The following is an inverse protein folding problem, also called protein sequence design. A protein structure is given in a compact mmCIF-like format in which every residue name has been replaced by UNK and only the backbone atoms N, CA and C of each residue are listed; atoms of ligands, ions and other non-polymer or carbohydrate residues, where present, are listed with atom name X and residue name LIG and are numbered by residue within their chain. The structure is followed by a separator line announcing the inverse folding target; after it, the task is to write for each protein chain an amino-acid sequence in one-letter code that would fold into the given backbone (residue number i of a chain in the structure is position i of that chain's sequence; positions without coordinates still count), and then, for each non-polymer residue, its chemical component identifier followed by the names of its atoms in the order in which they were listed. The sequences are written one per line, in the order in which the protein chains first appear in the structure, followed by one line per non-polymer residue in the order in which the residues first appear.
data_IF_135327101279
#
_entry.id   IF_135327101279
#
_cell.length_a   1.000
_cell.length_b   1.000
_cell.length_c   1.000
_cell.angle_alpha   90.00
_cell.angle_beta   90.00
_cell.angle_gamma   90.00
#
_symmetry.space_group_name_H-M   'P 1'
#
loop_
_entity.id
_entity.type
_entity.pdbx_description
1 polymer ?
#
# COMPACT_ATOMS: atom_id res chain seq x y z
N UNK A 1 -15.17 -30.89 -32.47
CA UNK A 1 -14.87 -29.32 -32.04
C UNK A 1 -15.50 -28.29 -33.04
N UNK A 2 -15.94 -27.68 -31.21
CA UNK A 2 -16.60 -26.20 -32.60
C UNK A 2 -15.67 -25.18 -32.93
N UNK A 3 -16.06 -24.14 -33.87
CA UNK A 3 -15.39 -23.21 -34.26
C UNK A 3 -14.81 -22.35 -32.86
N UNK A 4 -15.47 -22.13 -31.85
CA UNK A 4 -15.08 -21.54 -30.35
C UNK A 4 -14.12 -22.24 -29.92
N UNK A 5 -14.25 -23.22 -29.83
CA UNK A 5 -12.98 -24.36 -29.11
C UNK A 5 -12.01 -24.32 -29.91
N UNK A 6 -11.84 -23.56 -31.31
CA UNK A 6 -10.39 -23.83 -32.32
C UNK A 6 -9.86 -22.31 -31.51
N UNK A 7 -10.92 -21.51 -31.52
CA UNK A 7 -10.56 -20.07 -31.44
C UNK A 7 -9.89 -19.67 -30.15
N UNK A 8 -10.62 -20.31 -29.14
CA UNK A 8 -10.05 -20.46 -27.99
C UNK A 8 -8.67 -20.93 -28.20
N UNK A 9 -8.37 -22.18 -28.39
CA UNK A 9 -7.09 -23.03 -27.91
C UNK A 9 -5.58 -22.07 -28.84
N UNK A 10 -6.30 -21.61 -30.24
CA UNK A 10 -5.60 -20.76 -30.75
C UNK A 10 -5.56 -19.39 -30.23
N UNK A 11 -6.01 -18.91 -29.35
CA UNK A 11 -5.76 -17.63 -28.15
C UNK A 11 -5.08 -18.38 -27.00
N UNK A 12 -5.03 -19.11 -26.40
CA UNK A 12 -4.48 -19.83 -25.28
C UNK A 12 -2.66 -19.85 -25.87
N UNK A 13 -2.63 -20.32 -26.92
CA UNK A 13 -1.42 -20.23 -27.51
C UNK A 13 -0.76 -19.17 -27.95
N UNK A 14 -1.38 -18.08 -27.89
CA UNK A 14 -0.97 -16.71 -28.62
C UNK A 14 -0.33 -16.28 -27.10
N UNK A 15 -0.91 -15.85 -25.50
CA UNK A 15 -0.24 -15.33 -24.57
C UNK A 15 0.73 -16.39 -24.40
N UNK A 16 1.42 -18.07 -24.24
CA UNK A 16 2.19 -18.35 -23.81
C UNK A 16 3.70 -18.21 -24.95
N UNK A 17 3.08 -17.91 -26.46
CA UNK A 17 4.07 -17.07 -27.35
C UNK A 17 4.99 -15.85 -26.86
N UNK A 18 3.86 -15.16 -26.29
CA UNK A 18 4.74 -13.90 -25.53
C UNK A 18 5.06 -13.60 -24.00
N UNK A 19 5.44 -15.24 -23.43
CA UNK A 19 5.80 -15.08 -22.40
C UNK A 19 4.54 -14.90 -21.15
N UNK A 20 3.59 -15.05 -21.29
CA UNK A 20 2.18 -14.17 -20.73
C UNK A 20 1.54 -15.53 -19.94
N UNK A 21 1.28 -15.44 -18.89
CA UNK A 21 0.69 -16.92 -18.40
C UNK A 21 -1.11 -16.65 -18.10
N UNK A 22 -1.16 -15.16 -18.20
CA UNK A 22 -2.37 -14.57 -18.35
C UNK A 22 -2.54 -13.29 -19.15
N UNK A 23 -3.72 -12.77 -19.65
CA UNK A 23 -3.72 -11.16 -20.03
C UNK A 23 -3.35 -10.08 -18.64
N UNK A 24 -2.25 -9.37 -18.45
CA UNK A 24 -1.91 -8.74 -18.23
C UNK A 24 -2.57 -7.47 -17.71
N UNK A 25 -3.63 -6.93 -18.76
CA UNK A 25 -3.98 -5.62 -19.24
C UNK A 25 -5.52 -5.73 -18.24
N UNK A 26 -5.18 -5.10 -16.85
CA UNK A 26 -6.28 -4.48 -15.86
C UNK A 26 -6.66 -3.18 -16.16
N UNK A 27 -7.81 -2.81 -16.07
CA UNK A 27 -7.99 -1.41 -15.65
C UNK A 27 -7.10 0.03 -14.90
N UNK A 28 -6.18 -0.63 -14.25
CA UNK A 28 -5.48 0.19 -13.12
C UNK A 28 -4.25 -0.90 -12.81
N UNK A 29 -3.26 -0.67 -13.30
CA UNK A 29 -1.69 -1.28 -13.06
C UNK A 29 -1.88 -1.09 -11.25
N UNK A 30 -2.78 -0.61 -10.42
CA UNK A 30 -2.78 -0.69 -9.25
C UNK A 30 -2.97 -2.39 -8.72
N UNK A 31 -4.06 -2.82 -9.36
CA UNK A 31 -4.68 -4.00 -9.23
C UNK A 31 -3.62 -5.29 -9.59
N UNK A 32 -2.38 -4.73 -10.15
CA UNK A 32 -1.23 -5.63 -10.60
C UNK A 32 -0.81 -6.41 -9.77
N UNK A 33 -0.32 -7.30 -9.50
CA UNK A 33 0.70 -7.99 -8.57
C UNK A 33 2.29 -7.78 -9.27
N UNK A 34 3.15 -7.99 -8.20
CA UNK A 34 4.55 -6.99 -8.44
C UNK A 34 4.90 -7.68 -9.43
N UNK A 35 4.96 -8.84 -9.81
CA UNK A 35 5.61 -9.92 -10.96
C UNK A 35 5.07 -9.34 -12.62
N UNK A 36 3.49 -9.48 -12.27
CA UNK A 36 2.67 -8.99 -13.25
C UNK A 36 3.13 -7.52 -14.18
N UNK A 37 3.32 -6.46 -12.86
CA UNK A 37 3.92 -5.17 -13.37
C UNK A 37 4.78 -5.31 -14.10
N UNK A 38 6.63 -5.54 -13.83
CA UNK A 38 7.08 -6.00 -13.99
C UNK A 38 7.18 -6.90 -15.97
N UNK A 39 6.36 -7.50 -16.19
CA UNK A 39 6.00 -8.37 -16.99
C UNK A 39 5.85 -6.74 -18.56
N UNK A 40 4.96 -6.17 -17.58
CA UNK A 40 4.31 -4.87 -18.83
C UNK A 40 4.89 -3.48 -18.90
N UNK A 41 5.85 -3.02 -17.39
CA UNK A 41 6.44 -2.44 -17.57
C UNK A 41 7.72 -2.21 -18.35
N UNK A 42 7.74 -1.52 -19.59
CA UNK A 42 8.76 -1.80 -20.55
C UNK A 42 8.84 -0.21 -21.22
N UNK A 43 10.42 0.19 -21.91
CA UNK A 43 10.51 1.11 -22.38
C UNK A 43 10.96 2.43 -21.96
N UNK A 44 10.63 2.50 -20.82
CA UNK A 44 10.72 3.88 -19.50
C UNK A 44 12.15 3.92 -19.17
N UNK A 45 12.96 3.56 -19.47
CA UNK A 45 14.64 3.39 -18.36
C UNK A 45 15.19 4.28 -18.34
N UNK A 46 14.99 5.87 -19.71
CA UNK A 46 14.84 7.15 -19.19
C UNK A 46 14.60 7.89 -18.03
N UNK A 47 13.33 7.71 -18.32
CA UNK A 47 12.39 8.46 -17.14
C UNK A 47 12.62 7.83 -15.69
N UNK A 48 12.46 6.32 -15.82
CA UNK A 48 13.31 5.92 -14.37
C UNK A 48 15.21 6.15 -14.33
N UNK A 49 16.06 6.49 -14.81
CA UNK A 49 17.10 7.23 -14.77
C UNK A 49 16.91 8.39 -13.97
N UNK A 50 15.53 9.35 -14.15
CA UNK A 50 15.84 10.52 -13.98
C UNK A 50 15.29 10.74 -12.63
N UNK A 51 14.13 10.29 -12.63
CA UNK A 51 13.41 9.88 -11.27
C UNK A 51 14.37 9.45 -10.39
N UNK A 52 14.96 8.68 -10.34
CA UNK A 52 15.43 7.54 -9.07
C UNK A 52 17.19 8.25 -8.71
N UNK A 53 17.48 9.38 -9.51
CA UNK A 53 18.52 10.08 -9.37
C UNK A 53 18.45 10.83 -8.47
N UNK A 54 16.93 11.82 -8.32
CA UNK A 54 16.13 12.73 -7.35
C UNK A 54 16.27 11.93 -6.33
N UNK A 55 16.07 10.74 -6.17
CA UNK A 55 16.61 10.15 -4.54
C UNK A 55 17.52 9.91 -3.98
N UNK A 56 18.90 10.45 -4.68
CA UNK A 56 20.13 10.26 -4.13
C UNK A 56 20.13 11.45 -2.81
N UNK A 57 19.37 12.65 -3.05
CA UNK A 57 20.00 13.66 -2.30
C UNK A 57 18.55 13.72 -1.42
N UNK A 58 19.09 14.00 0.16
CA UNK A 58 19.02 14.03 1.53
C UNK A 58 17.05 15.51 1.07
N UNK A 59 17.05 15.68 0.01
CA UNK A 59 16.38 17.12 -0.29
C UNK A 59 14.60 16.37 -0.27
N UNK A 60 13.99 16.96 0.33
CA UNK A 60 12.43 17.29 -0.01
C UNK A 60 12.21 17.55 -1.51
N UNK A 61 12.00 16.27 -2.07
CA UNK A 61 11.23 16.62 -3.26
C UNK A 61 9.36 15.86 -3.86
N UNK A 62 9.10 17.36 -4.57
CA UNK A 62 7.91 16.53 -5.02
C UNK A 62 7.60 16.29 -6.26
N UNK A 63 7.70 15.06 -7.22
CA UNK A 63 7.28 14.84 -8.28
C UNK A 63 6.16 14.14 -8.83
N UNK A 64 6.07 15.34 -9.93
CA UNK A 64 5.07 15.33 -10.94
C UNK A 64 4.82 14.46 -12.06
N UNK A 65 4.30 13.15 -12.06
CA UNK A 65 3.92 12.47 -12.96
C UNK A 65 2.66 12.77 -13.97
N UNK A 66 3.12 13.18 -14.99
CA UNK A 66 2.20 13.78 -16.29
C UNK A 66 1.91 13.14 -17.57
N UNK A 67 0.86 13.14 -18.29
CA UNK A 67 1.03 12.56 -19.50
C UNK A 67 -0.45 11.91 -19.80
N UNK A 68 -0.68 11.84 -21.32
CA UNK A 68 -2.01 11.35 -21.72
C UNK A 68 -2.54 9.89 -21.11
N UNK A 69 -3.80 9.68 -20.83
CA UNK A 69 -4.51 8.99 -20.33
C UNK A 69 -4.02 7.25 -20.71
N UNK A 70 -3.99 6.49 -20.07
CA UNK A 70 -3.68 4.80 -20.57
C UNK A 70 -2.27 4.62 -20.64
N UNK A 71 -0.83 6.09 -20.41
CA UNK A 71 0.20 5.86 -20.86
C UNK A 71 1.03 4.90 -19.21
N UNK A 72 0.13 5.02 -18.51
CA UNK A 72 1.49 3.37 -18.04
C UNK A 72 1.67 4.88 -16.70
N UNK A 73 1.28 5.87 -16.31
CA UNK A 73 1.82 6.61 -15.31
C UNK A 73 1.46 5.73 -13.58
N UNK A 74 0.48 5.01 -13.65
CA UNK A 74 0.59 4.36 -12.12
C UNK A 74 1.40 3.48 -12.28
N UNK A 75 1.51 2.87 -13.21
CA UNK A 75 2.14 1.00 -13.05
C UNK A 75 4.19 1.97 -13.61
N UNK A 76 4.47 3.37 -13.64
CA UNK A 76 5.73 3.94 -13.81
C UNK A 76 5.36 4.46 -11.97
N UNK A 77 4.85 4.90 -11.41
CA UNK A 77 4.88 5.35 -10.10
C UNK A 77 5.11 3.85 -8.98
N UNK A 78 4.18 2.95 -9.63
CA UNK A 78 4.29 1.37 -9.12
C UNK A 78 5.73 1.09 -8.75
N UNK A 79 6.67 0.80 -10.31
CA UNK A 79 7.90 0.70 -10.51
C UNK A 79 9.06 1.30 -9.62
N UNK A 80 8.76 2.36 -9.60
CA UNK A 80 9.55 3.70 -8.95
C UNK A 80 9.48 2.95 -7.33
N UNK A 81 8.30 3.07 -6.96
CA UNK A 81 7.91 2.39 -5.33
C UNK A 81 8.83 1.22 -5.07
N UNK A 82 8.52 0.17 -5.94
CA UNK A 82 8.98 -1.11 -5.92
C UNK A 82 11.04 -1.18 -5.84
N UNK A 83 11.57 -0.54 -6.69
CA UNK A 83 12.88 -0.45 -6.58
C UNK A 83 12.96 0.06 -5.05
N UNK A 84 12.40 1.78 -4.79
CA UNK A 84 12.55 2.10 -3.43
C UNK A 84 12.44 0.87 -1.89
N UNK A 85 11.33 0.41 -2.11
CA UNK A 85 11.29 -0.61 -1.37
C UNK A 85 11.99 -1.75 -1.27
N UNK A 86 12.72 -2.20 -2.59
CA UNK A 86 13.78 -3.31 -2.30
C UNK A 86 14.80 -2.90 -2.25
N UNK A 87 15.83 -1.80 -2.69
CA UNK A 87 16.77 -1.39 -2.62
C UNK A 87 17.09 -0.22 -1.45
N UNK A 88 16.43 0.45 -1.28
CA UNK A 88 16.79 1.52 -0.13
C UNK A 88 16.00 1.09 1.23
N UNK A 89 16.68 0.10 1.93
CA UNK A 89 16.40 -0.82 2.97
C UNK A 89 15.93 0.59 4.44
N UNK A 90 16.54 1.72 4.33
CA UNK A 90 15.94 2.59 5.06
C UNK A 90 15.21 3.46 4.49
N UNK A 91 14.13 3.26 3.31
CA UNK A 91 13.07 4.19 3.00
C UNK A 91 11.81 3.63 2.87
N UNK A 92 10.87 4.02 3.60
CA UNK A 92 9.55 3.55 3.98
C UNK A 92 8.63 4.60 2.30
N UNK A 93 8.10 3.43 1.64
CA UNK A 93 7.72 3.54 0.52
C UNK A 93 5.93 3.12 0.55
N UNK A 94 4.86 4.29 0.21
CA UNK A 94 3.81 3.55 0.04
C UNK A 94 2.63 4.50 -1.49
N UNK A 95 2.15 3.70 -1.64
CA UNK A 95 0.73 3.90 -2.95
C UNK A 95 -0.39 4.84 -1.67
N UNK A 96 -0.80 5.77 -2.24
CA UNK A 96 -2.54 5.43 -2.05
C UNK A 96 -2.71 6.01 -3.34
N UNK A 97 -4.05 5.56 -3.65
CA UNK A 97 -5.29 5.93 -4.20
C UNK A 97 -6.18 6.76 -3.68
N UNK A 98 -6.30 7.67 -4.39
CA UNK A 98 -7.82 8.74 -2.96
C UNK A 98 -9.15 8.35 -3.45
N UNK A 99 -9.29 7.24 -2.47
CA UNK A 99 -11.20 6.86 -3.04
C UNK A 99 -11.67 8.14 -3.07
N UNK A 100 -12.76 7.67 -3.47
CA UNK A 100 -14.32 8.94 -3.55
C UNK A 100 -14.34 9.24 -2.13
N UNK A 101 -15.01 10.57 -1.84
CA UNK A 101 -15.16 11.37 -0.51
C UNK A 101 -14.02 10.76 0.56
N UNK A 102 -12.66 10.55 0.00
CA UNK A 102 -11.58 10.63 0.83
C UNK A 102 -10.80 11.71 0.56
N UNK A 103 -10.32 12.78 1.31
CA UNK A 103 -9.64 13.33 1.47
C UNK A 103 -8.04 13.18 1.46
N UNK A 104 -6.66 13.90 1.05
CA UNK A 104 -5.77 14.04 0.78
C UNK A 104 -5.10 12.93 2.14
N UNK A 105 -5.43 13.74 3.27
CA UNK A 105 -4.37 13.10 4.40
C UNK A 105 -5.04 12.07 5.08
N UNK A 106 -6.23 12.16 4.96
CA UNK A 106 -6.71 10.78 5.71
C UNK A 106 -6.61 9.98 4.89
N UNK A 107 -6.10 9.94 3.74
CA UNK A 107 -5.89 8.90 2.70
C UNK A 107 -4.33 8.54 2.94
N UNK A 108 -3.39 9.51 2.81
CA UNK A 108 -2.36 9.27 4.08
C UNK A 108 -2.06 8.88 4.77
N UNK A 109 -2.50 9.14 5.58
CA UNK A 109 -3.02 8.77 7.19
C UNK A 109 -2.85 7.40 6.91
N UNK A 110 -4.00 6.62 6.64
CA UNK A 110 -4.39 4.89 6.02
C UNK A 110 -2.87 4.72 5.67
N UNK A 111 -2.54 4.64 4.91
CA UNK A 111 -1.34 4.19 3.90
C UNK A 111 -0.49 4.11 4.13
N UNK A 112 0.26 5.49 5.00
CA UNK A 112 1.25 5.30 6.01
C UNK A 112 1.06 4.40 7.24
N UNK A 113 0.08 4.53 7.81
CA UNK A 113 -0.58 3.59 9.23
C UNK A 113 -0.35 2.05 8.90
N UNK A 114 -0.74 1.84 7.65
CA UNK A 114 -0.97 0.18 7.28
C UNK A 114 0.85 -0.14 6.81
N UNK A 115 1.81 0.41 6.25
CA UNK A 115 2.98 0.48 6.31
C UNK A 115 3.95 0.20 7.44
N UNK A 116 3.45 0.76 8.95
CA UNK A 116 4.05 1.05 10.10
C UNK A 116 3.44 -0.21 11.42
N UNK A 117 2.98 -1.62 10.95
CA UNK A 117 2.47 -2.41 11.57
C UNK A 117 2.94 -2.78 12.88
N UNK A 118 3.95 -2.61 13.26
CA UNK A 118 4.55 -2.11 14.19
C UNK A 118 4.84 -1.00 15.21
N UNK A 119 3.98 -0.01 14.67
CA UNK A 119 3.48 1.26 15.59
C UNK A 119 2.24 0.79 16.55
N UNK A 120 2.20 0.81 17.05
CA UNK A 120 0.97 0.78 18.29
C UNK A 120 0.21 1.80 17.93
N UNK A 121 0.14 3.18 17.99
CA UNK A 121 -0.32 4.67 17.41
C UNK A 121 -0.66 4.14 16.04
N UNK A 122 0.04 3.78 15.17
CA UNK A 122 -0.69 3.58 13.54
C UNK A 122 -1.65 2.57 13.65
N UNK A 123 -1.73 1.81 14.37
CA UNK A 123 -2.63 0.73 14.29
C UNK A 123 -3.64 1.20 15.36
N UNK A 124 -4.12 1.97 16.25
CA UNK A 124 -4.76 2.48 17.37
C UNK A 124 -5.81 3.50 16.10
N UNK A 125 -4.98 4.23 14.90
CA UNK A 125 -5.93 5.02 14.31
C UNK A 125 -6.32 4.71 13.42
N UNK A 126 -5.99 3.11 12.93
CA UNK A 126 -6.79 2.30 11.53
C UNK A 126 -7.82 2.10 12.21
N UNK A 127 -7.78 1.19 13.76
CA UNK A 127 -8.68 1.02 14.17
C UNK A 127 -10.15 2.20 14.66
N UNK A 128 -9.69 2.96 15.38
CA UNK A 128 -10.78 4.57 15.02
C UNK A 128 -11.25 4.51 14.11
N UNK A 129 -10.63 4.38 12.97
CA UNK A 129 -11.20 4.36 11.45
C UNK A 129 -12.22 3.29 11.19
N UNK A 130 -12.46 2.51 11.95
CA UNK A 130 -12.72 0.84 11.22
C UNK A 130 -11.86 0.24 10.32
N UNK A 131 -10.77 0.30 10.53
CA UNK A 131 -9.95 -0.53 9.26
C UNK A 131 -9.15 -0.88 9.86
N UNK A 132 -9.42 -2.38 9.55
CA UNK A 132 -8.54 -3.26 10.12
C UNK A 132 -7.14 -3.30 10.40
N UNK A 133 -6.30 -3.01 11.36
CA UNK A 133 -5.25 -3.47 11.65
C UNK A 133 -4.74 -4.65 11.34
N UNK A 134 -3.50 -4.76 10.87
CA UNK A 134 -2.70 -5.98 9.73
C UNK A 134 -1.99 -6.67 11.40
N UNK A 135 -2.09 -5.78 12.51
CA UNK A 135 -1.67 -6.47 13.70
C UNK A 135 -2.87 -6.22 14.69
N UNK A 136 -3.76 -7.34 15.13
CA UNK A 136 -4.80 -6.86 16.42
C UNK A 136 -3.87 -6.12 17.62
N UNK A 137 -4.35 -5.09 18.04
CA UNK A 137 -4.00 -4.90 19.46
C UNK A 137 -4.83 -5.18 20.05
N UNK A 138 -3.82 -6.23 21.07
CA UNK A 138 -4.23 -6.83 22.28
C UNK A 138 -4.27 -6.15 23.65
N UNK A 139 -5.32 -5.83 24.12
CA UNK A 139 -5.93 -4.98 24.87
C UNK A 139 -5.98 -5.97 26.67
N UNK A 140 -4.29 -5.98 26.91
CA UNK A 140 -5.13 -7.19 28.31
C UNK A 140 -5.48 -5.91 29.20
N UNK A 141 -6.38 -6.30 29.25
CA UNK A 141 -7.12 -5.84 30.68
C UNK A 141 -6.89 -6.45 31.97
N UNK A 142 -6.24 -6.71 32.58
CA UNK A 142 -5.51 -7.29 33.55
C UNK A 142 -6.63 -6.94 34.72
N UNK A 143 -7.89 -7.72 35.37
CA UNK A 143 -8.50 -7.70 36.27
C UNK A 143 -8.27 -8.83 37.09
N UNK A 144 -7.31 -8.53 37.85
CA UNK A 144 -6.85 -9.47 38.55
C UNK A 144 -7.96 -9.82 40.04
N UNK A 145 -8.83 -10.84 39.95
CA UNK A 145 -9.19 -10.93 41.05
C UNK A 145 -8.85 -12.32 41.53
N UNK A 146 -8.16 -12.37 42.26
CA UNK A 146 -7.85 -13.85 43.17
C UNK A 146 -9.63 -14.49 44.15
N UNK A 147 -9.75 -15.83 43.41
CA UNK A 147 -10.34 -16.45 44.02
C UNK A 147 -11.09 -17.61 42.94
N UNK A 148 -10.37 -18.47 43.14
CA UNK A 148 -11.04 -19.62 43.50
C UNK A 148 -12.10 -20.80 42.24
N UNK A 149 -11.88 -21.71 41.56
CA UNK A 149 -12.52 -22.42 40.51
C UNK A 149 -13.23 -22.09 38.86
N UNK A 150 -12.77 -22.44 38.23
CA UNK A 150 -13.04 -22.63 36.59
C UNK A 150 -14.26 -21.44 36.18
N UNK A 151 -13.82 -20.67 35.49
CA UNK A 151 -14.97 -20.00 34.02
C UNK A 151 -13.95 -19.45 33.15
N UNK A 152 -14.26 -20.17 32.08
CA UNK A 152 -13.71 -19.32 30.55
C UNK A 152 -13.44 -18.26 30.40
N UNK A 153 -12.43 -18.01 29.69
CA UNK A 153 -11.76 -17.01 29.53
C UNK A 153 -12.95 -16.33 27.97
N UNK A 154 -13.85 -15.94 28.55
CA UNK A 154 -14.57 -15.08 27.62
C UNK A 154 -13.90 -13.42 27.09
N UNK A 155 -12.69 -13.44 26.33
CA UNK A 155 -12.66 -12.23 26.10
C UNK A 155 -13.79 -11.27 25.27
N UNK A 156 -14.52 -10.62 25.90
CA UNK A 156 -15.08 -9.91 25.31
C UNK A 156 -14.05 -8.75 24.05
N UNK A 157 -14.62 -8.94 23.06
CA UNK A 157 -14.46 -8.31 21.98
C UNK A 157 -15.55 -7.17 22.05
N UNK A 158 -14.81 -6.12 22.53
CA UNK A 158 -15.93 -4.70 22.84
C UNK A 158 -14.96 -3.77 21.51
N UNK A 159 -16.21 -4.05 20.48
CA UNK A 159 -16.46 -2.84 19.14
C UNK A 159 -16.28 -1.78 19.44
N UNK A 160 -14.75 -0.76 19.75
CA UNK A 160 -14.52 0.62 19.73
C UNK A 160 -15.08 1.20 18.91
N UNK A 161 -16.36 2.13 19.21
CA UNK A 161 -16.92 2.88 18.04
C UNK A 161 -15.86 3.54 17.03
N UNK A 162 -16.12 3.54 15.78
CA UNK A 162 -15.60 4.31 14.45
C UNK A 162 -15.82 5.52 14.89
N UNK A 163 -14.60 6.06 14.93
CA UNK A 163 -14.36 7.75 15.21
C UNK A 163 -13.27 8.20 13.51
N UNK A 164 -14.14 9.03 12.88
CA UNK A 164 -13.16 9.25 11.92
C UNK A 164 -11.72 10.53 12.86
N UNK A 165 -10.74 10.32 12.71
CA UNK A 165 -9.86 11.29 12.90
C UNK A 165 -10.36 12.15 12.94
N UNK A 166 -10.29 13.72 13.97
CA UNK A 166 -10.80 15.01 14.16
C UNK A 166 -9.69 15.84 13.08
N UNK A 167 -8.54 15.47 13.44
CA UNK A 167 -7.73 16.02 12.27
C UNK A 167 -7.04 15.53 11.64
N UNK A 168 -7.04 14.89 10.46
CA UNK A 168 -6.56 13.99 9.61
C UNK A 168 -4.92 14.53 9.69
N UNK A 169 -5.06 15.75 9.23
CA UNK A 169 -3.42 16.26 9.13
C UNK A 169 -2.49 16.27 10.07
N UNK A 170 -3.02 16.64 11.09
CA UNK A 170 -1.99 17.04 12.62
C UNK A 170 -1.82 15.14 12.43
N UNK A 171 -2.84 14.34 12.88
CA UNK A 171 -2.33 13.01 12.47
C UNK A 171 -1.73 12.11 12.22
N UNK A 172 -1.39 12.71 10.15
CA UNK A 172 -0.75 12.34 9.28
C UNK A 172 0.87 13.06 9.63
N UNK A 173 0.87 14.22 10.19
CA UNK A 173 2.31 14.90 10.26
C UNK A 173 3.27 14.02 11.77
N UNK A 174 1.68 13.84 12.46
CA UNK A 174 2.81 13.07 14.19
C UNK A 174 3.32 11.91 13.53
N UNK A 175 2.68 10.79 12.36
CA UNK A 175 2.81 9.45 12.08
C UNK A 175 3.81 9.45 11.39
N UNK A 176 4.23 10.55 10.21
CA UNK A 176 5.47 11.03 9.38
C UNK A 176 6.82 11.43 10.75
N UNK A 177 6.27 12.28 11.29
CA UNK A 177 7.64 12.12 12.42
C UNK A 177 7.97 11.02 12.93
N UNK A 178 6.70 9.98 13.37
CA UNK A 178 7.19 8.53 13.67
C UNK A 178 8.23 8.09 12.56
N UNK A 179 7.28 7.69 11.73
CA UNK A 179 8.14 7.37 10.70
C UNK A 179 9.48 7.58 9.88
N UNK A 180 9.72 9.00 10.24
CA UNK A 180 11.38 9.48 10.00
C UNK A 180 11.91 9.50 10.90
N UNK A 181 11.66 8.91 12.62
CA UNK A 181 12.11 8.56 13.52
C UNK A 181 13.16 7.12 13.33
N UNK A 182 12.34 6.23 12.25
CA UNK A 182 12.32 4.65 12.27
C UNK A 182 13.23 4.47 10.50
N UNK A 183 12.61 5.77 9.70
CA UNK A 183 13.42 5.61 8.63
C UNK A 183 14.08 6.59 7.73
N UNK A 184 15.07 6.76 7.30
CA UNK A 184 15.93 8.02 6.95
C UNK A 184 14.96 9.04 6.05
N UNK A 185 13.86 8.06 5.42
CA UNK A 185 12.82 8.68 3.82
C UNK A 185 11.69 8.30 4.34
N UNK A 186 10.42 9.11 3.61
CA UNK A 186 9.11 8.47 3.91
C UNK A 186 8.88 9.09 1.89
N UNK A 187 7.95 8.07 1.32
CA UNK A 187 7.67 8.13 -0.38
C UNK A 187 6.36 8.08 -0.12
N UNK A 188 5.36 9.03 -0.53
CA UNK A 188 4.30 8.54 -0.51
C UNK A 188 3.80 9.18 -1.76
N UNK A 189 3.28 8.56 -2.98
CA UNK A 189 2.71 8.44 -4.17
C UNK A 189 1.36 7.96 -4.07
#
# INVERSE_FOLDING_TARGET
MSEADRIFDELANTLSRWGLDEIPFTESASSLGVSQLRQVFTGRTKELREVLTLFQGRERKRILVYGWIGIGKTAFILEVLSVLQRKAKDTLATYISLPPETDLATAALIALARKMEGDEWAQHQLNLMGLRPRKQPVQKTGKGKAGIASIGIEAEETTIPVTSPRFPALSFEDLLERALKKYSRVVIA
#
